data_IF_808993680354
#
_entry.id   IF_808993680354
#
_cell.length_a   1.000
_cell.length_b   1.000
_cell.length_c   1.000
_cell.angle_alpha   90.00
_cell.angle_beta   90.00
_cell.angle_gamma   90.00
#
_symmetry.space_group_name_H-M   'P 1'
#
loop_
_entity.id
_entity.type
_entity.pdbx_description
1 polymer ?
#
# COMPACT_ATOMS: atom_id res chain seq x y z
N UNK A 1 4.53 -8.69 -13.88
CA UNK A 1 5.86 -8.00 -13.73
C UNK A 1 5.23 -6.94 -13.38
N UNK A 2 5.45 -6.77 -11.50
CA UNK A 2 5.45 -5.46 -11.25
C UNK A 2 6.56 -4.74 -11.04
N UNK A 3 6.59 -3.54 -12.12
CA UNK A 3 6.91 -2.22 -11.87
C UNK A 3 6.62 -1.03 -11.69
N UNK A 4 7.56 -0.43 -10.78
CA UNK A 4 7.03 0.88 -10.18
C UNK A 4 7.27 1.53 -11.03
N UNK A 5 6.55 2.52 -11.19
CA UNK A 5 6.36 3.89 -12.18
C UNK A 5 7.54 4.58 -11.56
N UNK A 6 7.92 4.76 -13.02
CA UNK A 6 9.56 5.72 -12.64
C UNK A 6 9.01 7.22 -13.30
N UNK A 7 8.88 7.79 -12.71
CA UNK A 7 9.17 9.08 -13.78
C UNK A 7 10.54 9.93 -14.13
N UNK A 8 10.15 10.74 -15.12
CA UNK A 8 11.38 11.53 -15.31
C UNK A 8 12.32 12.00 -14.60
N UNK A 9 12.20 12.30 -13.83
CA UNK A 9 12.97 13.17 -12.55
C UNK A 9 13.70 12.13 -11.96
N UNK A 10 13.20 10.62 -11.52
CA UNK A 10 14.01 9.69 -11.00
C UNK A 10 14.63 9.00 -11.63
N UNK A 11 14.35 8.73 -13.25
CA UNK A 11 15.34 8.22 -13.78
C UNK A 11 16.47 8.97 -14.29
N UNK A 12 16.17 10.46 -14.70
CA UNK A 12 17.69 11.31 -14.19
C UNK A 12 18.29 11.18 -13.46
N UNK A 13 18.04 11.06 -12.02
CA UNK A 13 18.39 11.11 -10.89
C UNK A 13 19.28 9.84 -10.78
N UNK A 14 18.99 8.63 -11.29
CA UNK A 14 19.51 7.35 -11.15
C UNK A 14 20.27 7.14 -12.84
N UNK A 15 20.54 8.00 -13.70
CA UNK A 15 21.30 7.94 -14.52
C UNK A 15 22.54 9.00 -14.28
N UNK A 16 22.55 10.04 -13.36
CA UNK A 16 23.47 10.95 -13.24
C UNK A 16 24.50 10.28 -11.75
N UNK A 17 23.81 9.20 -11.32
CA UNK A 17 24.30 8.57 -9.95
C UNK A 17 25.11 7.61 -10.85
N UNK A 18 25.10 6.98 -11.77
CA UNK A 18 25.61 6.00 -12.64
C UNK A 18 27.04 6.89 -13.18
N UNK A 19 26.53 7.86 -13.93
CA UNK A 19 27.59 9.22 -14.35
C UNK A 19 28.58 9.21 -13.42
N UNK A 20 28.19 9.48 -11.85
CA UNK A 20 28.92 10.19 -11.01
C UNK A 20 29.83 8.75 -10.35
N UNK A 21 29.59 7.65 -10.54
CA UNK A 21 30.39 6.60 -10.23
C UNK A 21 31.48 5.93 -10.95
N UNK A 22 30.80 6.23 -12.61
CA UNK A 22 31.42 6.19 -13.68
C UNK A 22 32.77 7.01 -13.48
N UNK A 23 32.26 8.55 -13.33
CA UNK A 23 33.08 9.27 -13.00
C UNK A 23 34.23 9.69 -11.80
N UNK A 24 33.87 8.62 -10.94
CA UNK A 24 34.73 8.21 -9.86
C UNK A 24 35.79 7.00 -10.34
N UNK A 25 35.03 5.90 -11.06
CA UNK A 25 35.66 4.77 -11.59
C UNK A 25 36.30 5.15 -12.15
N UNK A 26 36.64 5.96 -13.15
CA UNK A 26 37.84 6.49 -13.65
C UNK A 26 39.05 7.06 -13.20
N UNK A 27 39.08 7.55 -12.03
CA UNK A 27 40.49 7.44 -11.35
C UNK A 27 41.35 6.00 -11.04
N UNK A 28 40.60 4.86 -11.24
CA UNK A 28 40.98 3.10 -10.82
C UNK A 28 41.65 2.99 -12.39
N UNK A 29 43.22 2.75 -11.91
CA UNK A 29 44.40 2.44 -13.16
C UNK A 29 43.82 0.96 -14.21
N UNK A 30 43.20 0.26 -13.67
CA UNK A 30 42.28 -0.67 -13.68
C UNK A 30 41.51 -0.82 -15.06
N UNK A 31 40.77 0.35 -15.05
CA UNK A 31 39.27 0.19 -15.06
C UNK A 31 39.03 0.40 -16.86
N UNK A 32 38.75 0.02 -17.64
CA UNK A 32 38.75 -0.40 -19.15
C UNK A 32 37.51 0.57 -19.84
N UNK A 33 37.71 0.62 -21.08
CA UNK A 33 36.32 1.46 -22.04
C UNK A 33 35.65 2.33 -20.64
N UNK A 34 36.31 2.68 -19.35
CA UNK A 34 35.67 4.22 -19.13
C UNK A 34 34.51 5.11 -19.77
N UNK A 35 35.87 5.86 -20.76
CA UNK A 35 35.35 7.08 -21.23
C UNK A 35 34.32 6.76 -22.22
N UNK A 36 34.23 5.79 -22.75
CA UNK A 36 33.09 5.06 -23.60
C UNK A 36 31.71 5.55 -22.98
N UNK A 37 31.68 4.68 -21.43
CA UNK A 37 30.87 4.25 -20.89
C UNK A 37 29.99 5.93 -20.10
N UNK A 38 31.04 6.68 -20.08
CA UNK A 38 30.64 7.79 -19.73
C UNK A 38 30.28 8.66 -21.17
N UNK A 39 30.71 8.54 -21.67
CA UNK A 39 30.39 9.31 -23.49
C UNK A 39 28.75 8.79 -23.80
N UNK A 40 28.24 7.55 -23.19
CA UNK A 40 27.45 6.86 -23.37
C UNK A 40 26.01 7.69 -22.29
N UNK A 41 26.51 7.31 -21.25
CA UNK A 41 25.48 7.55 -20.34
C UNK A 41 25.18 9.17 -20.34
N UNK A 42 26.18 10.03 -20.85
CA UNK A 42 25.96 11.55 -20.98
C UNK A 42 24.67 11.24 -22.50
N UNK A 43 25.23 10.70 -23.43
CA UNK A 43 23.81 10.45 -24.55
C UNK A 43 22.61 10.30 -23.41
N UNK A 44 22.45 8.99 -23.12
CA UNK A 44 20.81 8.56 -22.52
C UNK A 44 20.37 9.78 -21.65
N UNK A 45 21.46 10.38 -20.98
CA UNK A 45 20.74 11.32 -20.21
C UNK A 45 20.27 12.46 -21.07
N UNK A 46 20.65 12.90 -22.07
CA UNK A 46 20.06 13.90 -23.13
C UNK A 46 18.70 13.39 -23.51
N UNK A 47 18.65 12.24 -23.80
CA UNK A 47 17.74 12.08 -24.81
C UNK A 47 16.26 11.56 -23.38
N UNK A 48 16.78 11.03 -22.25
CA UNK A 48 15.58 10.89 -21.42
C UNK A 48 15.46 12.62 -21.49
N UNK A 49 16.12 13.24 -20.65
CA UNK A 49 15.63 15.12 -21.45
C UNK A 49 14.92 15.25 -21.79
N UNK A 50 14.96 14.73 -23.20
CA UNK A 50 13.47 15.03 -24.65
C UNK A 50 13.05 14.58 -24.65
N UNK A 51 13.16 13.13 -24.70
CA UNK A 51 12.18 12.38 -25.50
C UNK A 51 11.68 11.45 -24.05
N UNK A 52 11.82 11.15 -22.80
CA UNK A 52 11.08 10.26 -22.02
C UNK A 52 9.76 10.48 -22.00
N UNK A 53 8.89 9.77 -22.36
CA UNK A 53 7.18 9.74 -21.66
C UNK A 53 7.03 8.73 -20.70
N UNK A 54 6.62 9.41 -19.87
CA UNK A 54 6.27 8.98 -18.27
C UNK A 54 5.00 8.32 -18.73
N UNK A 55 4.96 6.71 -17.83
CA UNK A 55 4.30 5.94 -17.22
C UNK A 55 3.87 5.93 -15.93
N UNK A 56 3.29 6.62 -15.22
CA UNK A 56 3.22 6.86 -14.14
C UNK A 56 1.70 6.22 -13.44
N UNK A 57 0.80 4.95 -14.11
CA UNK A 57 0.51 4.39 -13.14
C UNK A 57 0.16 3.83 -12.61
N UNK A 58 -0.71 3.33 -11.09
CA UNK A 58 -0.24 3.16 -10.10
C UNK A 58 -0.82 1.43 -10.41
N UNK A 59 -0.03 0.20 -10.15
CA UNK A 59 -0.35 -0.66 -10.04
C UNK A 59 -0.42 -1.49 -8.66
N UNK A 60 -1.48 -1.68 -8.37
CA UNK A 60 -1.44 -2.53 -6.67
C UNK A 60 -0.92 -3.58 -6.64
N UNK A 61 0.04 -4.37 -5.46
CA UNK A 61 0.01 -5.40 -5.47
C UNK A 61 -0.75 -6.17 -5.41
N UNK A 62 -0.49 -7.79 -5.71
CA UNK A 62 -1.64 -8.72 -5.88
C UNK A 62 -1.42 -9.81 -4.96
N UNK A 63 -0.44 -9.84 -3.67
CA UNK A 63 0.42 -10.26 -3.08
C UNK A 63 0.84 -9.38 -1.86
N UNK A 64 0.58 -9.96 -0.68
CA UNK A 64 1.81 -9.18 0.40
C UNK A 64 3.08 -9.38 0.41
N UNK A 65 3.96 -10.65 -0.14
CA UNK A 65 5.20 -10.57 -0.93
C UNK A 65 5.38 -9.30 -1.52
N UNK A 66 4.48 -9.45 -2.76
CA UNK A 66 4.76 -7.94 -4.13
C UNK A 66 4.87 -6.79 -3.11
N UNK A 67 3.52 -6.64 -2.03
CA UNK A 67 3.68 -5.33 -1.47
C UNK A 67 5.09 -5.13 -0.29
N UNK A 68 5.24 -6.07 -0.10
CA UNK A 68 6.37 -6.27 0.54
C UNK A 68 7.68 -5.33 0.22
N UNK A 69 7.47 -5.96 -0.90
CA UNK A 69 8.93 -5.90 -1.87
C UNK A 69 8.92 -4.31 -2.80
N UNK A 70 7.96 -3.92 -3.29
CA UNK A 70 7.43 -3.03 -3.77
C UNK A 70 7.71 -1.36 -2.29
N UNK A 71 7.15 -1.78 -1.34
CA UNK A 71 7.37 -0.65 -0.11
C UNK A 71 9.08 -0.80 0.06
N UNK A 72 9.90 -1.88 0.23
CA UNK A 72 11.61 -1.74 0.08
C UNK A 72 12.30 -1.21 -1.09
N UNK A 73 11.76 -1.17 -2.29
CA UNK A 73 12.29 -1.05 -3.47
C UNK A 73 11.85 1.11 -3.13
N UNK A 74 10.57 1.51 -2.67
CA UNK A 74 10.32 2.94 -2.77
C UNK A 74 11.31 3.44 -1.67
N UNK A 75 11.06 2.95 -0.93
CA UNK A 75 11.91 3.40 0.75
C UNK A 75 13.37 3.78 0.34
N UNK A 76 13.97 2.67 -0.61
CA UNK A 76 15.16 2.98 -1.14
C UNK A 76 15.57 4.01 -1.83
N UNK A 77 14.37 4.01 -2.79
CA UNK A 77 14.28 5.38 -3.86
C UNK A 77 14.48 6.78 -3.15
N UNK A 78 13.35 6.97 -2.28
CA UNK A 78 13.34 7.77 -1.38
C UNK A 78 14.92 8.32 -0.97
N UNK A 79 15.65 7.05 -0.03
CA UNK A 79 17.10 7.38 0.12
C UNK A 79 17.43 7.84 -0.63
N UNK A 80 17.88 7.41 -1.56
CA UNK A 80 17.97 7.70 -3.21
C UNK A 80 18.49 9.49 -3.17
N UNK A 81 16.90 9.59 -3.44
CA UNK A 81 16.94 10.94 -3.95
C UNK A 81 17.71 11.89 -2.97
N UNK A 82 17.33 11.52 -1.30
CA UNK A 82 18.09 12.78 -0.66
C UNK A 82 19.42 12.56 -0.65
N UNK A 83 20.12 11.32 -0.75
CA UNK A 83 21.47 11.49 -0.78
C UNK A 83 22.31 11.57 -2.00
N UNK A 84 21.17 11.74 -3.51
CA UNK A 84 21.68 12.82 -4.53
C UNK A 84 21.32 13.86 -4.56
N UNK A 85 20.87 14.45 -4.10
CA UNK A 85 20.07 15.80 -3.36
C UNK A 85 21.47 16.96 -2.73
N UNK A 86 21.76 15.87 -1.62
CA UNK A 86 23.01 16.21 -1.19
C UNK A 86 24.25 15.99 -1.62
N UNK A 87 24.35 15.48 -2.48
CA UNK A 87 25.61 14.93 -3.43
C UNK A 87 25.79 16.05 -4.38
N UNK A 88 24.67 17.08 -4.91
CA UNK A 88 24.74 17.93 -5.93
C UNK A 88 24.60 17.44 -7.05
N UNK A 89 23.82 16.90 -7.25
CA UNK A 89 23.24 16.05 -8.39
C UNK A 89 22.82 17.26 -9.55
N UNK A 90 22.80 17.04 -10.42
CA UNK A 90 22.33 18.67 -11.35
C UNK A 90 20.79 18.30 -11.66
N UNK A 91 19.54 18.14 -10.63
CA UNK A 91 18.56 17.90 -11.18
C UNK A 91 17.77 18.78 -9.90
N UNK A 92 16.69 20.00 -10.92
CA UNK A 92 16.10 20.63 -9.75
C UNK A 92 15.68 20.29 -8.48
N UNK A 93 16.30 20.70 -7.79
CA UNK A 93 15.77 20.67 -6.11
C UNK A 93 14.38 20.62 -6.02
N UNK A 94 13.48 21.41 -6.85
CA UNK A 94 11.80 21.35 -6.33
C UNK A 94 11.30 20.18 -6.88
N UNK A 95 11.75 19.58 -8.28
CA UNK A 95 11.44 18.77 -8.81
C UNK A 95 11.66 17.38 -8.57
N UNK A 96 13.06 17.03 -7.63
CA UNK A 96 13.16 15.80 -6.47
C UNK A 96 12.34 16.39 -5.05
N UNK A 97 12.39 17.09 -5.20
CA UNK A 97 10.51 17.20 -3.67
C UNK A 97 9.61 16.51 -4.18
N UNK A 98 8.78 17.13 -4.97
CA UNK A 98 7.96 16.98 -6.16
C UNK A 98 8.05 15.40 -6.04
N UNK A 99 9.08 14.51 -6.72
CA UNK A 99 9.31 13.55 -6.69
C UNK A 99 9.60 12.59 -5.40
N UNK A 100 9.99 12.68 -4.22
CA UNK A 100 9.70 12.44 -2.72
C UNK A 100 8.10 12.26 -2.42
N UNK A 101 7.42 13.55 -2.66
CA UNK A 101 6.00 13.60 -2.40
C UNK A 101 5.24 12.69 -2.99
N UNK A 102 5.69 12.65 -4.36
CA UNK A 102 5.08 11.42 -5.20
C UNK A 102 5.12 9.60 -4.60
N UNK A 103 6.67 9.42 -4.16
CA UNK A 103 7.27 8.61 -3.62
C UNK A 103 6.40 7.80 -2.37
N UNK A 104 6.02 8.98 -1.94
CA UNK A 104 5.57 8.76 -0.47
C UNK A 104 3.97 8.81 -0.52
N UNK A 105 2.90 9.12 -1.71
CA UNK A 105 1.95 8.85 -1.70
C UNK A 105 1.75 7.35 -2.72
N UNK A 106 2.77 6.99 -3.52
CA UNK A 106 2.60 5.42 -3.52
C UNK A 106 3.07 4.48 -2.54
N UNK A 107 3.97 4.75 -1.37
CA UNK A 107 3.81 4.21 -0.22
C UNK A 107 2.71 3.99 0.55
N UNK A 108 1.44 4.79 0.37
CA UNK A 108 0.47 5.15 1.47
C UNK A 108 -0.36 4.29 0.31
N UNK A 109 -0.64 4.03 -0.95
CA UNK A 109 -1.23 3.60 -2.37
C UNK A 109 -1.01 1.83 -2.13
N UNK A 110 0.55 1.62 -1.86
CA UNK A 110 0.14 -0.09 -1.72
C UNK A 110 0.18 -0.21 -0.75
N UNK A 111 -0.01 0.23 0.68
CA UNK A 111 -0.26 -0.19 2.13
C UNK A 111 -1.89 -0.50 1.92
N UNK A 112 -2.79 0.64 1.67
CA UNK A 112 -3.98 0.61 1.64
C UNK A 112 -4.56 -0.56 0.67
N UNK A 113 -3.96 -0.50 -0.31
CA UNK A 113 -4.18 -1.66 -1.57
C UNK A 113 -4.11 -2.53 -0.80
N UNK A 114 -2.97 -2.99 -0.21
CA UNK A 114 -2.69 -4.41 0.52
C UNK A 114 -3.44 -4.53 1.69
N UNK A 115 -4.10 -3.77 2.29
CA UNK A 115 -4.90 -3.72 3.59
C UNK A 115 -6.24 -4.25 2.78
N UNK A 116 -6.47 -3.78 1.75
CA UNK A 116 -8.10 -3.82 1.31
C UNK A 116 -8.18 -5.30 0.84
N UNK A 117 -7.08 -6.06 0.07
CA UNK A 117 -7.03 -7.09 -0.13
C UNK A 117 -6.78 -8.59 0.77
N UNK A 118 -6.59 -7.49 2.00
CA UNK A 118 -6.31 -8.84 3.20
C UNK A 118 -7.65 -9.07 3.88
N UNK A 119 -8.42 -7.48 4.57
CA UNK A 119 -9.59 -7.15 4.59
C UNK A 119 -10.90 -8.65 3.89
N UNK A 120 -10.55 -8.43 2.72
CA UNK A 120 -11.27 -9.45 1.60
C UNK A 120 -10.84 -11.02 2.09
N UNK A 121 -9.39 -11.31 2.31
CA UNK A 121 -9.03 -12.61 2.94
C UNK A 121 -10.16 -12.96 4.13
N UNK A 122 -9.89 -11.65 5.04
CA UNK A 122 -10.17 -12.09 6.36
C UNK A 122 -12.13 -12.31 6.02
N UNK A 123 -12.48 -11.47 5.69
CA UNK A 123 -13.93 -11.77 5.23
C UNK A 123 -14.42 -12.64 4.63
N UNK A 124 -13.57 -13.67 3.77
CA UNK A 124 -14.14 -14.62 3.07
C UNK A 124 -13.47 -15.98 4.34
N UNK A 125 -13.19 -15.66 5.79
CA UNK A 125 -12.30 -16.33 6.24
C UNK A 125 -13.47 -16.18 7.70
N UNK A 126 -14.33 -15.44 7.35
CA UNK A 126 -15.50 -15.32 8.46
C UNK A 126 -14.83 -14.74 9.47
N UNK A 127 -13.46 -13.97 9.53
CA UNK A 127 -13.40 -13.24 10.68
C UNK A 127 -13.08 -11.84 10.85
N UNK A 128 -14.84 -11.41 10.83
CA UNK A 128 -15.29 -10.63 11.18
C UNK A 128 -14.82 -9.52 12.41
N UNK A 129 -14.25 -9.43 13.38
CA UNK A 129 -13.27 -8.91 13.97
C UNK A 129 -12.17 -8.11 13.68
N UNK A 130 -11.52 -9.12 13.35
CA UNK A 130 -10.20 -8.72 12.80
C UNK A 130 -10.23 -8.05 11.18
N UNK A 131 -11.31 -8.16 10.62
CA UNK A 131 -11.38 -7.68 9.23
C UNK A 131 -12.07 -5.92 9.88
N UNK A 132 -12.85 -5.65 10.98
CA UNK A 132 -12.55 -4.61 11.21
C UNK A 132 -12.01 -4.05 12.08
N UNK A 133 -11.22 -4.48 12.99
CA UNK A 133 -9.69 -3.77 13.21
C UNK A 133 -9.10 -3.59 11.74
N UNK A 134 -8.90 -4.31 11.28
CA UNK A 134 -8.24 -4.03 9.81
C UNK A 134 -8.71 -2.80 9.07
N UNK A 135 -10.03 -2.67 8.88
CA UNK A 135 -10.76 -1.80 8.26
C UNK A 135 -10.64 -0.04 8.90
N UNK A 136 -10.46 0.15 10.28
CA UNK A 136 -10.86 0.94 11.05
C UNK A 136 -9.05 1.50 11.00
N UNK A 137 -8.44 0.94 11.35
CA UNK A 137 -6.85 0.96 10.96
C UNK A 137 -6.50 1.52 9.68
N UNK A 138 -7.33 1.37 8.43
CA UNK A 138 -7.07 1.55 7.12
C UNK A 138 -7.66 2.88 6.71
N UNK A 139 -8.44 3.08 7.64
CA UNK A 139 -9.20 4.43 7.68
C UNK A 139 -9.01 5.80 7.91
N UNK A 140 -8.03 5.45 9.68
CA UNK A 140 -7.60 5.89 10.39
C UNK A 140 -6.29 6.59 9.62
N UNK A 141 -5.32 5.98 9.20
CA UNK A 141 -4.10 6.04 8.39
C UNK A 141 -4.36 6.85 7.20
N UNK A 142 -5.78 6.93 6.84
CA UNK A 142 -6.00 7.95 5.61
C UNK A 142 -6.26 9.14 6.01
N UNK A 143 -7.01 9.35 7.16
CA UNK A 143 -7.05 10.27 7.44
C UNK A 143 -6.12 10.97 8.71
N UNK A 144 -5.00 10.70 8.66
CA UNK A 144 -4.29 11.55 9.58
C UNK A 144 -3.27 11.65 8.43
N UNK A 145 -3.26 10.91 7.24
CA UNK A 145 -2.21 11.55 6.16
C UNK A 145 -2.21 12.58 5.77
N UNK A 146 -1.25 13.83 5.79
CA UNK A 146 -1.30 14.72 5.21
C UNK A 146 -1.16 14.80 3.81
N UNK A 147 -1.50 13.88 2.90
CA UNK A 147 -1.19 13.47 1.84
C UNK A 147 -2.69 13.48 1.34
N UNK A 148 -2.99 14.74 0.10
CA UNK A 148 -4.83 14.30 -0.31
C UNK A 148 -4.69 14.10 -1.59
N UNK A 149 -5.32 13.05 -1.74
CA UNK A 149 -5.44 12.15 -3.43
C UNK A 149 -6.68 11.46 -3.71
N UNK A 150 -7.05 11.81 -4.86
CA UNK A 150 -8.47 11.78 -5.27
C UNK A 150 -8.49 9.84 -5.11
N UNK A 151 -7.10 8.76 -5.62
CA UNK A 151 -7.42 7.71 -5.18
C UNK A 151 -7.70 7.24 -3.94
N UNK A 152 -7.35 7.85 -2.83
CA UNK A 152 -6.82 7.68 -1.53
C UNK A 152 -8.81 8.07 -0.85
N UNK A 153 -9.27 8.81 -1.55
CA UNK A 153 -10.49 9.40 -1.04
C UNK A 153 -11.31 8.34 -1.47
N UNK A 154 -11.20 7.50 -3.06
CA UNK A 154 -12.51 6.37 -3.04
C UNK A 154 -12.05 5.33 -2.37
N UNK A 155 -10.49 5.04 -2.04
CA UNK A 155 -10.78 3.70 -1.17
C UNK A 155 -11.53 3.95 0.14
N UNK A 156 -11.12 5.35 0.93
CA UNK A 156 -11.81 5.32 2.28
C UNK A 156 -12.95 5.48 2.27
N UNK A 157 -13.56 5.57 1.05
CA UNK A 157 -15.74 5.55 0.68
C UNK A 157 -15.41 3.92 0.95
N UNK A 158 -14.57 2.96 -0.11
CA UNK A 158 -14.53 1.76 -0.33
C UNK A 158 -14.59 0.69 1.35
N UNK A 159 -14.07 1.62 1.91
CA UNK A 159 -13.73 0.92 3.51
C UNK A 159 -14.85 1.17 4.70
N UNK A 160 -14.95 2.55 4.10
CA UNK A 160 -16.44 2.65 4.70
C UNK A 160 -17.48 2.20 4.61
N UNK A 161 -17.79 1.46 3.66
CA UNK A 161 -19.06 0.55 2.68
C UNK A 161 -18.70 -0.51 3.50
N UNK A 162 -17.36 -1.25 3.29
CA UNK A 162 -17.15 -2.51 3.51
C UNK A 162 -17.30 -2.48 5.65
N UNK A 163 -16.90 -1.13 6.18
CA UNK A 163 -17.30 -1.34 7.54
C UNK A 163 -18.45 -1.21 7.90
N UNK A 164 -19.63 -0.88 7.34
CA UNK A 164 -20.96 -0.77 7.83
C UNK A 164 -21.70 -2.22 7.46
N UNK A 165 -20.89 -3.18 5.99
CA UNK A 165 -21.51 -3.91 5.83
C UNK A 165 -21.01 -4.72 7.14
N UNK A 166 -20.17 -4.57 7.39
CA UNK A 166 -19.52 -6.18 8.61
C UNK A 166 -20.42 -5.50 10.24
N UNK A 167 -20.81 -4.57 10.33
CA UNK A 167 -21.64 -4.03 11.51
C UNK A 167 -22.98 -4.26 11.64
N UNK A 168 -23.53 -4.15 10.31
CA UNK A 168 -24.56 -4.98 9.87
C UNK A 168 -24.83 -6.33 10.29
N UNK A 169 -24.07 -6.90 9.69
CA UNK A 169 -23.75 -8.39 9.98
C UNK A 169 -23.46 -8.96 11.32
N UNK A 170 -22.87 -8.27 11.90
CA UNK A 170 -22.73 -8.24 13.53
C UNK A 170 -24.21 -8.18 14.39
N UNK A 171 -24.67 -6.85 13.84
CA UNK A 171 -25.65 -6.61 14.34
C UNK A 171 -27.56 -7.84 14.51
N UNK A 172 -26.92 -8.35 12.92
CA UNK A 172 -28.06 -9.41 12.61
C UNK A 172 -27.60 -10.61 13.40
N UNK A 173 -26.42 -11.01 13.52
CA UNK A 173 -26.12 -11.78 13.85
C UNK A 173 -26.73 -11.98 15.60
N UNK A 174 -26.09 -10.76 16.06
CA UNK A 174 -26.29 -10.64 17.45
C UNK A 174 -27.75 -10.69 17.59
N UNK A 175 -28.73 -10.10 17.37
CA UNK A 175 -30.19 -10.45 17.08
C UNK A 175 -30.85 -11.61 17.08
N UNK A 176 -30.25 -12.61 15.88
CA UNK A 176 -30.48 -13.73 16.01
C UNK A 176 -29.77 -14.46 17.31
N UNK A 177 -28.85 -14.63 17.37
CA UNK A 177 -28.29 -15.18 18.79
C UNK A 177 -29.64 -15.03 20.18
N UNK A 178 -30.24 -13.61 19.97
CA UNK A 178 -30.61 -13.37 21.27
C UNK A 178 -32.48 -13.78 21.05
N UNK A 179 -32.56 -13.90 19.81
CA UNK A 179 -33.71 -14.70 19.61
C UNK A 179 -33.91 -16.02 19.97
N UNK A 180 -32.99 -16.54 19.15
CA UNK A 180 -32.76 -18.20 19.39
C UNK A 180 -32.76 -18.61 20.89
N UNK A 181 -31.92 -17.68 21.69
CA UNK A 181 -32.12 -17.67 23.12
C UNK A 181 -33.09 -17.51 24.05
N UNK A 182 -34.02 -16.71 23.23
CA UNK A 182 -35.12 -16.30 24.04
C UNK A 182 -36.22 -17.55 23.67
N UNK A 183 -36.45 -17.88 22.61
CA UNK A 183 -37.11 -19.27 21.96
C UNK A 183 -36.56 -20.75 22.70
N UNK A 184 -35.09 -20.42 23.07
CA UNK A 184 -34.82 -21.97 23.76
C UNK A 184 -35.05 -21.87 25.13
N UNK A 185 -35.07 -20.39 25.91
CA UNK A 185 -35.93 -20.68 27.44
C UNK A 185 -37.71 -21.19 27.47
N UNK A 186 -38.15 -20.20 26.11
CA UNK A 186 -39.96 -20.26 25.84
C UNK A 186 -40.16 -21.94 25.90
N UNK A 187 -38.99 -22.66 24.93
CA UNK A 187 -39.46 -24.22 25.04
C UNK A 187 -38.81 -24.92 25.68
N UNK A 188 -37.70 -24.21 26.88
CA UNK A 188 -37.56 -25.35 27.93
C UNK A 188 -38.79 -24.68 28.88
N UNK A 189 -39.23 -23.93 29.31
CA UNK A 189 -40.63 -23.47 30.44
C UNK A 189 -41.58 -24.61 29.76
N UNK A 190 -42.05 -24.52 28.71
CA UNK A 190 -42.86 -25.51 28.11
C UNK A 190 -42.91 -26.83 28.16
N UNK A 191 -41.78 -27.16 28.15
CA UNK A 191 -41.14 -28.82 28.20
C UNK A 191 -41.66 -29.05 30.14
N UNK A 192 -41.11 -27.83 30.80
CA UNK A 192 -40.86 -28.19 32.14
C UNK A 192 -42.76 -28.07 32.77
N UNK A 193 -44.10 -27.68 32.46
CA UNK A 193 -44.73 -27.07 32.15
C UNK A 193 -45.60 -28.57 31.55
N UNK A 194 -45.00 -28.96 30.64
CA UNK A 194 -45.82 -30.57 30.12
C UNK A 194 -45.41 -31.92 30.84
N UNK A 195 -44.13 -31.57 31.71
CA UNK A 195 -43.23 -33.10 31.99
C UNK A 195 -43.25 -32.59 33.62
N UNK A 196 -43.72 -31.48 34.57
CA UNK A 196 -43.44 -31.12 35.36
C UNK A 196 -44.05 -31.87 36.63
N UNK A 197 -45.20 -32.47 36.11
CA UNK A 197 -46.39 -33.20 37.00
C UNK A 197 -46.14 -34.71 37.01
N UNK A 198 -45.10 -35.32 36.69
CA UNK A 198 -44.81 -36.64 37.30
C UNK A 198 -44.61 -36.36 38.77
N UNK A 199 -45.19 -36.48 39.69
CA UNK A 199 -45.34 -36.90 41.34
C UNK A 199 -44.86 -38.72 41.07
N UNK A 200 -43.89 -38.91 41.62
CA UNK A 200 -43.30 -39.89 42.18
C UNK A 200 -44.08 -40.53 42.88
N UNK A 201 -45.00 -41.82 42.85
CA UNK A 201 -45.65 -42.51 43.58
C UNK A 201 -44.39 -43.19 44.23
#
# INVERSE_FOLDING_TARGET
QNQLPFSKVLVLILRYRILNALKKLKQDPHAKHIDEKIAEQMRMIKETQNNYKEDLAFRPPENDTIAVNQLREIRRLRKLIYTELRAGTPVDPVSCQKEDRRLQLLVLKVNISNLIQRTLDLKRMHQVGSCRQLVEKGLEVIQHSPIKDNWLDDKAMTLSQILADLEKEVKEKNRRQLEEQVEDEENKKELDELFGDKKKW
#
